data_IF_007626935121
#
_entry.id   IF_007626935121
#
_cell.length_a   1.000
_cell.length_b   1.000
_cell.length_c   1.000
_cell.angle_alpha   90.00
_cell.angle_beta   90.00
_cell.angle_gamma   90.00
#
_symmetry.space_group_name_H-M   'P 1'
#
loop_
_entity.id
_entity.type
_entity.pdbx_description
1 polymer ?
#
# COMPACT_ATOMS: atom_id res chain seq x y z
N UNK A 1 3.74 10.59 17.19
CA UNK A 1 3.35 8.95 18.12
C UNK A 1 4.06 8.73 18.79
N UNK A 2 4.65 8.14 20.25
CA UNK A 2 5.63 7.38 20.96
C UNK A 2 5.29 5.97 20.87
N UNK A 3 5.72 5.29 20.45
CA UNK A 3 5.88 3.68 20.17
C UNK A 3 6.34 3.21 22.17
N UNK A 4 5.60 2.45 22.81
CA UNK A 4 6.80 1.71 23.86
C UNK A 4 7.21 0.96 23.61
N UNK A 5 8.28 0.17 24.75
CA UNK A 5 9.13 -0.66 23.95
C UNK A 5 8.80 -2.37 23.79
N UNK A 6 7.42 -2.27 24.26
CA UNK A 6 6.44 -3.57 24.24
C UNK A 6 6.32 -3.74 22.27
N UNK A 7 5.83 -2.63 22.08
CA UNK A 7 5.26 -2.51 20.77
C UNK A 7 6.45 -2.31 19.66
N UNK A 8 7.74 -2.24 20.16
CA UNK A 8 9.14 -2.80 19.48
C UNK A 8 9.84 -3.68 19.27
N UNK A 9 9.54 -4.50 20.29
CA UNK A 9 9.83 -5.58 20.84
C UNK A 9 9.00 -6.26 20.26
N UNK A 10 7.86 -6.34 20.17
CA UNK A 10 6.71 -7.43 19.07
C UNK A 10 6.94 -7.21 17.73
N UNK A 11 6.97 -5.88 17.17
CA UNK A 11 7.89 -5.82 15.67
C UNK A 11 9.00 -6.31 15.46
N UNK A 12 9.86 -6.48 16.49
CA UNK A 12 11.03 -7.34 16.03
C UNK A 12 11.06 -8.32 16.47
N UNK A 13 9.94 -9.22 16.80
CA UNK A 13 9.81 -10.56 16.71
C UNK A 13 9.38 -11.01 15.94
N UNK A 14 8.21 -10.10 15.70
CA UNK A 14 6.62 -10.63 14.73
C UNK A 14 7.14 -9.82 13.40
N UNK A 15 7.56 -9.15 13.13
CA UNK A 15 8.26 -8.62 11.68
C UNK A 15 6.88 -7.50 11.25
N UNK A 16 6.15 -7.04 12.42
CA UNK A 16 5.12 -6.53 11.63
C UNK A 16 4.40 -5.78 12.95
N UNK A 17 3.81 -4.98 13.01
CA UNK A 17 2.90 -3.91 14.25
C UNK A 17 1.62 -3.38 13.25
N UNK A 18 0.77 -3.52 14.19
CA UNK A 18 -0.52 -2.53 13.80
C UNK A 18 -0.96 -1.51 14.68
N UNK A 19 -0.91 -0.29 14.51
CA UNK A 19 -1.31 0.99 15.01
C UNK A 19 -2.69 1.19 14.25
N UNK A 20 -3.09 1.89 15.67
CA UNK A 20 -4.88 2.40 15.30
C UNK A 20 -4.14 4.10 15.67
N UNK A 21 -4.90 5.03 14.76
CA UNK A 21 -4.96 6.41 14.90
C UNK A 21 -3.68 7.14 14.97
N UNK A 22 -3.05 6.58 13.83
CA UNK A 22 -1.46 7.20 13.26
C UNK A 22 -2.08 8.50 12.20
N UNK A 23 -2.70 7.72 11.16
CA UNK A 23 -3.05 9.02 10.02
C UNK A 23 -4.30 9.62 10.71
N UNK A 24 -4.15 10.97 10.20
CA UNK A 24 -5.34 11.96 10.45
C UNK A 24 -6.26 11.66 9.46
N UNK A 25 -7.36 11.37 10.18
CA UNK A 25 -8.76 11.32 9.90
C UNK A 25 -8.91 12.69 8.50
N UNK A 26 -8.82 13.84 8.83
CA UNK A 26 -9.36 14.53 7.82
C UNK A 26 -8.42 14.42 6.31
N UNK A 27 -6.86 14.43 6.82
CA UNK A 27 -5.91 13.54 5.56
C UNK A 27 -6.24 12.75 4.62
N UNK A 28 -6.79 11.37 5.27
CA UNK A 28 -7.62 10.47 4.80
C UNK A 28 -8.63 10.89 3.93
N UNK A 29 -9.47 11.35 4.85
CA UNK A 29 -10.87 11.81 3.44
C UNK A 29 -10.46 12.84 2.47
N UNK A 30 -9.61 13.30 2.55
CA UNK A 30 -9.68 14.29 1.36
C UNK A 30 -8.74 13.81 0.27
N UNK A 31 -7.30 12.38 1.05
CA UNK A 31 -7.02 11.12 -0.20
C UNK A 31 -8.50 10.48 -1.05
N UNK A 32 -9.09 10.10 0.09
CA UNK A 32 -10.50 9.76 -0.20
C UNK A 32 -11.09 9.89 -1.47
N UNK A 33 -12.06 11.04 -1.24
CA UNK A 33 -12.51 12.58 -2.09
C UNK A 33 -11.92 12.58 -3.55
N UNK A 34 -10.19 12.61 -3.30
CA UNK A 34 -9.45 12.44 -4.42
C UNK A 34 -9.45 11.68 -5.30
N UNK A 35 -9.80 10.23 -4.49
CA UNK A 35 -9.72 8.69 -5.55
C UNK A 35 -11.18 8.82 -5.92
N UNK A 36 -12.03 9.56 -5.45
CA UNK A 36 -13.59 9.61 -6.20
C UNK A 36 -13.59 9.88 -7.50
N UNK A 37 -13.16 11.39 -6.93
CA UNK A 37 -12.51 12.56 -8.34
C UNK A 37 -12.01 11.95 -9.76
N UNK A 38 -11.07 11.10 -9.11
CA UNK A 38 -10.16 10.30 -10.61
C UNK A 38 -11.55 9.36 -11.60
N UNK A 39 -12.23 8.73 -10.57
CA UNK A 39 -13.11 8.12 -11.31
C UNK A 39 -13.68 8.48 -12.54
N UNK A 40 -13.30 7.97 -14.00
CA UNK A 40 -14.69 8.37 -14.91
C UNK A 40 -15.93 8.45 -14.80
N UNK A 41 -17.00 9.51 -15.25
CA UNK A 41 -18.00 9.67 -15.09
C UNK A 41 -18.60 8.62 -15.73
N UNK A 42 -18.25 8.18 -16.44
CA UNK A 42 -18.78 6.34 -17.00
C UNK A 42 -18.81 5.49 -16.25
N UNK A 43 -17.53 5.76 -14.83
CA UNK A 43 -17.65 4.55 -13.97
C UNK A 43 -19.35 4.14 -13.05
N UNK A 44 -19.70 2.70 -12.80
CA UNK A 44 -20.88 2.51 -12.47
C UNK A 44 -20.85 2.85 -11.01
N UNK A 45 -19.30 2.91 -10.34
CA UNK A 45 -19.03 3.30 -8.45
C UNK A 45 -19.55 4.85 -8.43
N UNK A 46 -20.51 5.12 -7.68
CA UNK A 46 -20.73 6.16 -7.24
C UNK A 46 -20.68 6.33 -5.82
N UNK A 47 -20.26 7.21 -5.44
CA UNK A 47 -19.55 7.85 -3.91
C UNK A 47 -20.64 7.33 -2.93
N UNK A 48 -21.65 8.03 -3.57
CA UNK A 48 -22.82 7.93 -2.18
C UNK A 48 -24.23 7.00 -2.59
N UNK A 49 -23.51 5.66 -3.09
CA UNK A 49 -24.44 4.96 -3.37
C UNK A 49 -23.56 3.31 -2.96
N UNK A 50 -23.43 2.71 -1.63
CA UNK A 50 -22.87 1.98 -1.17
C UNK A 50 -23.00 0.52 -2.07
N UNK A 51 -24.56 0.69 -2.97
CA UNK A 51 -24.81 -0.74 -3.45
C UNK A 51 -24.11 -0.94 -5.01
N UNK A 52 -23.40 0.42 -5.39
CA UNK A 52 -22.43 0.22 -6.35
C UNK A 52 -20.96 0.09 -6.68
N UNK A 53 -20.74 -0.29 -5.22
CA UNK A 53 -18.97 -0.38 -4.53
C UNK A 53 -19.05 -2.11 -4.42
N UNK A 54 -19.27 -2.81 -5.88
CA UNK A 54 -18.91 -4.31 -6.48
C UNK A 54 -18.15 -4.17 -7.52
N UNK A 55 -17.00 -5.09 -7.46
CA UNK A 55 -16.27 -5.42 -8.88
C UNK A 55 -17.14 -5.87 -10.19
N UNK A 56 -17.03 -6.24 -11.44
CA UNK A 56 -15.73 -5.60 -11.38
C UNK A 56 -15.59 -3.56 -12.03
N UNK A 57 -14.28 -2.81 -12.21
CA UNK A 57 -14.46 -2.24 -13.08
C UNK A 57 -13.91 -1.62 -13.57
N UNK A 58 -14.28 -0.52 -14.32
CA UNK A 58 -13.29 -0.59 -15.76
C UNK A 58 -11.54 -0.18 -15.73
N UNK A 59 -11.47 0.93 -14.67
CA UNK A 59 -10.13 1.46 -14.63
C UNK A 59 -9.33 0.67 -13.86
N UNK A 60 -9.90 -0.64 -13.31
CA UNK A 60 -8.74 -1.39 -12.93
C UNK A 60 -7.60 -1.77 -13.97
N UNK A 61 -6.14 -1.80 -13.54
CA UNK A 61 -5.07 -2.16 -13.78
C UNK A 61 -4.71 -3.44 -14.57
N UNK A 62 -5.72 -4.50 -13.46
CA UNK A 62 -5.16 -6.07 -14.03
C UNK A 62 -6.42 -6.52 -14.70
N UNK A 63 -6.89 -5.44 -14.98
CA UNK A 63 -8.17 -5.98 -16.34
C UNK A 63 -7.75 -6.87 -17.52
N UNK A 64 -6.22 -7.20 -18.05
CA UNK A 64 -5.91 -7.87 -19.12
C UNK A 64 -4.62 -9.00 -18.75
N UNK A 65 -5.02 -9.17 -17.12
CA UNK A 65 -4.15 -10.24 -16.75
C UNK A 65 -4.71 -11.72 -16.77
N UNK A 66 -4.36 -12.63 -17.62
CA UNK A 66 -5.21 -13.66 -17.78
C UNK A 66 -4.68 -14.92 -16.54
N UNK A 67 -3.44 -14.13 -15.83
CA UNK A 67 -3.33 -15.18 -14.01
C UNK A 67 -3.76 -14.69 -13.53
N UNK A 68 -4.57 -13.11 -13.27
CA UNK A 68 -4.98 -12.66 -11.62
C UNK A 68 -6.27 -12.54 -11.98
N UNK A 69 -6.44 -13.51 -10.97
CA UNK A 69 -8.49 -13.62 -10.12
C UNK A 69 -8.95 -11.96 -9.76
N UNK A 70 -8.07 -11.06 -9.42
CA UNK A 70 -8.32 -9.67 -9.24
C UNK A 70 -8.50 -8.96 -10.35
N UNK A 71 -8.68 -9.74 -11.53
CA UNK A 71 -8.65 -8.56 -12.90
C UNK A 71 -10.15 -7.88 -12.52
N UNK A 72 -10.37 -6.53 -12.91
CA UNK A 72 -11.26 -5.82 -12.54
C UNK A 72 -11.65 -5.71 -11.48
N UNK A 73 -10.92 -6.16 -10.17
CA UNK A 73 -11.22 -5.87 -8.78
C UNK A 73 -10.17 -5.09 -7.47
N UNK A 74 -9.14 -4.97 -8.77
CA UNK A 74 -8.30 -4.13 -7.41
C UNK A 74 -7.66 -3.22 -8.63
N UNK A 75 -7.84 -1.73 -8.39
CA UNK A 75 -7.27 -0.87 -8.98
C UNK A 75 -6.16 -0.13 -8.00
N UNK A 76 -5.12 0.71 -8.73
CA UNK A 76 -3.78 0.64 -7.82
C UNK A 76 -3.67 2.26 -8.53
N UNK A 77 -4.13 3.64 -7.79
CA UNK A 77 -3.99 5.11 -8.47
C UNK A 77 -2.79 5.59 -8.15
N UNK A 78 -1.57 5.21 -8.90
CA UNK A 78 -0.11 5.23 -8.75
C UNK A 78 0.07 6.83 -8.84
N UNK A 79 -0.37 7.85 -9.60
CA UNK A 79 -0.20 8.63 -9.80
C UNK A 79 -0.33 9.74 -8.48
N UNK A 80 -1.06 9.56 -7.42
CA UNK A 80 -1.54 10.29 -6.19
C UNK A 80 -0.26 9.79 -5.45
N UNK A 81 0.60 8.78 -5.61
CA UNK A 81 1.98 9.26 -4.68
C UNK A 81 2.82 10.31 -5.24
N UNK A 82 2.11 11.20 -5.95
CA UNK A 82 3.15 12.50 -6.17
C UNK A 82 2.40 13.95 -5.59
N UNK A 83 1.04 13.15 -5.31
CA UNK A 83 0.01 14.51 -5.18
C UNK A 83 0.32 15.20 -3.69
N UNK A 84 -0.31 16.43 -3.52
CA UNK A 84 0.11 16.53 -1.85
C UNK A 84 -0.36 16.22 -0.87
N UNK A 85 -1.66 15.87 -0.97
CA UNK A 85 -3.11 15.33 -0.24
C UNK A 85 -2.22 13.72 0.36
N UNK A 86 -1.54 13.22 -0.30
CA UNK A 86 -1.07 11.65 -0.10
C UNK A 86 0.23 11.97 0.56
N UNK A 87 1.05 12.68 0.21
CA UNK A 87 2.51 13.48 0.75
C UNK A 87 2.21 13.58 1.91
N UNK A 88 1.53 14.52 1.90
CA UNK A 88 0.96 15.17 3.72
C UNK A 88 0.68 14.03 4.87
N UNK A 89 -0.35 13.22 3.74
CA UNK A 89 -0.59 11.96 5.08
C UNK A 89 0.78 10.76 5.39
N UNK A 90 1.46 10.90 4.03
CA UNK A 90 2.50 9.69 4.46
C UNK A 90 3.88 10.13 4.98
N UNK A 91 4.05 11.65 4.62
CA UNK A 91 5.42 12.46 5.45
C UNK A 91 5.11 13.32 6.70
N UNK A 92 3.38 12.49 7.63
CA UNK A 92 2.82 13.20 8.59
C UNK A 92 4.05 13.32 9.43
N UNK A 93 4.09 14.10 10.18
CA UNK A 93 5.22 14.03 11.68
C UNK A 93 4.89 12.70 12.42
N UNK A 94 3.46 11.86 12.42
CA UNK A 94 3.04 10.79 13.67
C UNK A 94 3.35 9.54 12.49
N UNK A 95 3.65 9.82 11.43
CA UNK A 95 4.21 8.85 10.43
C UNK A 95 5.40 8.39 10.62
N UNK A 96 5.89 9.68 10.19
CA UNK A 96 7.71 9.31 9.94
C UNK A 96 8.41 9.37 11.69
N UNK A 97 7.85 9.55 12.67
CA UNK A 97 8.25 9.64 13.80
C UNK A 97 7.88 8.22 14.47
N UNK A 98 7.00 7.24 13.59
CA UNK A 98 6.55 5.67 14.16
C UNK A 98 8.21 5.04 13.67
N UNK A 99 8.44 5.64 11.81
CA UNK A 99 9.05 4.73 11.02
C UNK A 99 10.51 5.02 11.82
N UNK A 100 10.96 6.23 11.93
CA UNK A 100 12.13 6.53 12.56
C UNK A 100 12.76 5.94 14.16
N UNK A 101 11.67 5.31 15.10
CA UNK A 101 11.44 4.57 15.99
C UNK A 101 11.62 2.91 15.96
N UNK A 102 11.39 2.77 14.48
CA UNK A 102 11.65 1.50 14.49
C UNK A 102 12.76 0.88 13.51
N UNK A 103 13.19 1.92 12.86
CA UNK A 103 14.67 1.93 11.95
C UNK A 103 15.80 2.69 12.45
N UNK A 104 15.34 3.92 13.33
CA UNK A 104 16.44 4.21 13.83
C UNK A 104 16.26 5.36 13.19
N UNK A 105 16.90 6.04 14.17
CA UNK A 105 17.10 8.09 13.76
C UNK A 105 17.92 8.13 12.77
N UNK A 106 18.06 9.25 12.08
CA UNK A 106 17.65 9.29 10.35
C UNK A 106 18.32 8.22 9.41
N UNK A 107 17.19 6.93 9.50
CA UNK A 107 17.54 6.06 8.50
C UNK A 107 15.87 6.28 7.69
N UNK A 108 15.05 7.17 8.02
CA UNK A 108 13.90 7.94 7.24
C UNK A 108 14.42 8.59 6.29
N UNK A 109 14.40 8.76 5.02
CA UNK A 109 14.79 9.83 4.21
C UNK A 109 13.81 11.14 3.23
N UNK A 110 14.03 11.85 3.29
CA UNK A 110 13.00 13.00 3.31
C UNK A 110 12.07 13.01 1.73
N UNK A 111 11.29 13.50 1.80
CA UNK A 111 10.51 13.03 0.38
C UNK A 111 11.13 13.76 -0.86
N UNK A 112 11.65 12.77 -1.53
CA UNK A 112 12.47 13.88 -3.09
C UNK A 112 11.97 14.71 -3.68
N UNK A 113 11.78 15.77 -4.11
CA UNK A 113 11.45 16.86 -4.63
C UNK A 113 11.25 16.55 -6.19
N UNK A 114 9.82 16.33 -6.36
CA UNK A 114 9.38 15.77 -7.77
C UNK A 114 9.84 14.38 -8.40
N UNK A 115 9.63 13.95 -6.80
CA UNK A 115 9.76 12.23 -7.10
C UNK A 115 8.85 11.49 -7.97
N UNK A 116 8.87 10.94 -8.60
CA UNK A 116 8.10 9.94 -9.81
C UNK A 116 7.18 9.17 -8.53
N UNK A 117 6.10 8.32 -9.30
CA UNK A 117 5.39 7.29 -8.50
C UNK A 117 5.91 6.22 -8.72
N UNK A 118 6.11 5.38 -7.39
CA UNK A 118 7.19 3.93 -7.40
C UNK A 118 6.62 2.93 -8.32
N UNK A 119 7.34 2.40 -9.23
CA UNK A 119 6.98 1.31 -10.02
C UNK A 119 7.48 0.14 -9.46
N UNK A 120 7.28 -1.17 -9.90
CA UNK A 120 8.00 -2.24 -9.86
C UNK A 120 9.22 -2.11 -10.07
N UNK A 121 10.21 -2.89 -9.34
CA UNK A 121 11.49 -3.39 -9.34
C UNK A 121 11.43 -4.37 -10.74
N UNK A 122 10.41 -4.66 -11.40
CA UNK A 122 10.66 -5.41 -12.40
C UNK A 122 10.68 -5.34 -14.22
N UNK A 123 11.65 -6.04 -14.72
CA UNK A 123 12.01 -5.68 -16.47
C UNK A 123 10.60 -6.03 -16.71
N UNK A 124 9.33 -6.50 -16.32
CA UNK A 124 8.13 -6.79 -17.10
C UNK A 124 7.26 -5.30 -16.96
N UNK A 125 7.57 -4.32 -16.61
CA UNK A 125 6.71 -3.60 -15.84
C UNK A 125 7.08 -2.33 -16.60
N UNK A 126 5.46 -2.03 -17.45
CA UNK A 126 4.98 -1.27 -18.16
C UNK A 126 5.97 0.37 -17.69
N UNK A 127 7.17 1.08 -18.68
CA UNK A 127 8.08 1.91 -18.49
C UNK A 127 9.39 1.37 -17.50
N UNK A 128 10.06 -0.16 -17.30
CA UNK A 128 10.64 0.01 -16.91
C UNK A 128 10.83 0.18 -15.26
N UNK A 129 12.25 -0.39 -15.09
CA UNK A 129 12.62 -0.34 -13.57
C UNK A 129 12.48 1.76 -13.04
N UNK A 130 12.12 1.69 -12.03
CA UNK A 130 12.34 3.10 -11.62
C UNK A 130 13.60 3.06 -10.19
N UNK A 131 14.30 4.26 -10.77
CA UNK A 131 15.56 4.46 -9.53
C UNK A 131 14.94 4.54 -8.47
N UNK A 132 14.86 4.01 -7.42
CA UNK A 132 14.81 4.16 -6.04
C UNK A 132 14.89 5.60 -5.59
N UNK A 133 15.94 6.23 -6.30
CA UNK A 133 16.22 7.56 -5.61
C UNK A 133 15.39 8.89 -6.63
N UNK A 134 14.75 8.15 -7.43
CA UNK A 134 13.51 9.36 -8.11
C UNK A 134 12.61 9.28 -7.66
N UNK A 135 12.36 8.20 -6.80
CA UNK A 135 10.84 8.15 -5.91
C UNK A 135 10.46 8.80 -4.94
N UNK A 136 9.21 9.28 -4.70
CA UNK A 136 8.79 9.13 -3.45
C UNK A 136 8.78 7.99 -1.78
N UNK A 137 9.22 6.73 -2.81
CA UNK A 137 8.75 4.79 -1.85
C UNK A 137 7.06 5.26 -1.71
N UNK A 138 6.82 6.10 -2.16
CA UNK A 138 5.06 5.47 -2.29
C UNK A 138 4.63 5.17 -3.49
N UNK A 139 3.45 3.68 -3.42
CA UNK A 139 2.72 2.60 -4.57
C UNK A 139 1.90 3.47 -4.93
N UNK A 140 1.47 4.49 -4.39
CA UNK A 140 -0.12 5.37 -4.51
C UNK A 140 -1.31 4.41 -4.00
N UNK A 141 -2.16 4.84 -3.86
CA UNK A 141 -3.42 4.16 -3.50
C UNK A 141 -4.08 3.21 -3.79
N UNK A 142 -4.50 2.26 -3.17
CA UNK A 142 -5.35 0.48 -3.20
C UNK A 142 -6.89 1.06 -3.11
N UNK A 143 -7.37 0.42 -4.22
CA UNK A 143 -8.33 0.30 -3.97
C UNK A 143 -9.23 -1.05 -4.61
N UNK A 144 -9.58 -1.81 -3.69
CA UNK A 144 -9.87 -2.90 -3.70
C UNK A 144 -11.93 -3.33 -3.31
N UNK A 145 -12.18 -3.72 -4.39
CA UNK A 145 -13.52 -3.57 -4.55
C UNK A 145 -14.37 -5.53 -3.98
N UNK A 146 -15.48 -5.86 -3.34
CA UNK A 146 -15.85 -6.98 -3.63
C UNK A 146 -16.23 -7.75 -4.79
N UNK A 147 -15.90 -8.84 -4.74
CA UNK A 147 -16.09 -9.88 -5.70
C UNK A 147 -17.83 -10.40 -6.01
N UNK A 148 -18.60 -10.26 -4.91
CA UNK A 148 -19.97 -10.67 -4.99
C UNK A 148 -19.64 -11.93 -5.09
N UNK A 149 -20.56 -12.98 -5.86
CA UNK A 149 -20.86 -13.98 -5.83
C UNK A 149 -19.81 -14.89 -6.33
N UNK A 150 -18.86 -13.84 -7.25
CA UNK A 150 -17.57 -14.72 -7.92
C UNK A 150 -16.49 -15.68 -6.92
N UNK A 151 -15.94 -16.86 -7.57
CA UNK A 151 -15.41 -17.69 -6.93
C UNK A 151 -14.05 -16.45 -6.48
N UNK A 152 -13.46 -16.84 -4.85
CA UNK A 152 -12.38 -16.12 -4.66
C UNK A 152 -11.13 -16.89 -4.62
N UNK A 153 -10.22 -16.89 -5.29
CA UNK A 153 -8.92 -17.31 -5.32
C UNK A 153 -8.38 -17.45 -3.52
N UNK A 154 -7.88 -18.48 -3.44
CA UNK A 154 -7.15 -19.06 -2.15
C UNK A 154 -5.71 -18.08 -2.28
N UNK A 155 -5.88 -17.07 -0.87
CA UNK A 155 -5.20 -16.64 -0.44
C UNK A 155 -3.20 -16.59 -0.70
N UNK A 156 -2.69 -17.01 -1.51
CA UNK A 156 -1.21 -17.10 -1.63
C UNK A 156 -0.53 -15.70 -0.66
N UNK A 157 0.36 -15.96 -0.34
CA UNK A 157 1.40 -15.23 0.56
C UNK A 157 2.65 -15.07 -0.54
N UNK A 158 2.75 -13.62 -0.42
CA UNK A 158 4.44 -13.43 -1.37
C UNK A 158 4.92 -12.70 -0.58
N UNK A 159 6.50 -12.07 -0.84
CA UNK A 159 7.62 -11.57 -0.81
C UNK A 159 7.06 -10.38 -2.08
N UNK A 160 7.24 -9.12 -1.91
CA UNK A 160 7.40 -7.97 -2.50
C UNK A 160 8.70 -8.26 -2.96
N UNK A 161 9.47 -7.65 -4.23
CA UNK A 161 10.38 -7.80 -5.06
C UNK A 161 11.15 -6.33 -4.41
N UNK A 162 10.78 -5.69 -3.73
CA UNK A 162 11.07 -4.12 -3.87
C UNK A 162 12.68 -3.99 -2.79
N UNK A 163 13.33 -3.21 -2.68
CA UNK A 163 14.38 -3.19 -1.98
C UNK A 163 13.55 -1.94 -0.88
N UNK A 164 12.88 -2.48 0.08
CA UNK A 164 13.01 -1.58 1.27
C UNK A 164 12.99 -2.28 2.70
N UNK A 165 13.16 -1.05 3.58
CA UNK A 165 13.57 -1.60 4.77
C UNK A 165 12.54 -1.64 5.75
N UNK A 166 11.24 -1.24 5.45
CA UNK A 166 10.23 -1.09 5.99
C UNK A 166 8.81 -0.58 4.90
N UNK A 167 8.01 -1.47 5.05
CA UNK A 167 6.80 -1.07 4.60
C UNK A 167 5.72 -0.93 5.50
N UNK A 168 4.86 0.50 4.88
CA UNK A 168 3.75 0.30 5.49
C UNK A 168 2.76 0.65 4.97
N UNK A 169 1.44 0.01 5.35
CA UNK A 169 -0.11 0.23 4.49
C UNK A 169 -0.90 0.57 5.72
N UNK A 170 -1.18 2.00 5.02
CA UNK A 170 -2.33 2.94 5.71
C UNK A 170 -3.11 2.50 5.04
N UNK A 171 -4.26 2.02 6.07
CA UNK A 171 -5.86 2.03 6.00
C UNK A 171 -6.36 3.31 6.02
N UNK A 172 -7.23 3.91 4.71
CA UNK A 172 -8.02 5.44 4.74
C UNK A 172 -9.20 4.99 5.33
N UNK A 173 -10.34 3.81 6.06
CA UNK A 173 -11.20 3.99 6.25
C UNK A 173 -11.23 2.55 6.89
N UNK A 174 -11.97 2.43 7.60
CA UNK A 174 -12.58 0.99 8.00
C UNK A 174 -12.80 -0.05 7.23
N UNK A 175 -11.98 -1.11 7.21
CA UNK A 175 -12.13 -2.44 6.42
C UNK A 175 -12.22 -3.41 7.51
N UNK A 176 -13.56 -3.99 6.97
CA UNK A 176 -14.18 -5.29 7.85
C UNK A 176 -13.01 -6.49 7.57
N UNK A 177 -13.25 -7.58 8.60
CA UNK A 177 -12.02 -8.86 8.39
C UNK A 177 -12.41 -9.30 7.06
N UNK A 178 -13.47 -8.98 6.35
CA UNK A 178 -13.97 -9.51 4.91
C UNK A 178 -13.09 -8.65 3.64
N UNK A 179 -13.31 -7.42 4.21
CA UNK A 179 -13.21 -6.72 3.15
C UNK A 179 -11.80 -6.28 2.60
N UNK A 180 -10.84 -7.50 2.53
CA UNK A 180 -9.57 -7.19 1.79
C UNK A 180 -8.40 -6.69 2.41
N UNK A 181 -8.62 -6.58 3.32
CA UNK A 181 -7.59 -6.14 4.45
C UNK A 181 -5.93 -7.01 4.42
N UNK A 182 -4.99 -6.14 4.39
CA UNK A 182 -3.57 -6.69 4.41
C UNK A 182 -3.28 -8.27 5.62
N UNK A 183 -2.65 -9.03 5.06
CA UNK A 183 -2.40 -10.19 5.43
C UNK A 183 -0.79 -10.33 6.25
N UNK A 184 -0.51 -10.62 7.07
CA UNK A 184 0.93 -10.80 7.57
C UNK A 184 1.04 -12.31 8.16
N UNK A 185 2.35 -12.90 7.83
CA UNK A 185 2.13 -14.25 8.55
C UNK A 185 3.83 -13.48 9.69
N UNK A 186 3.30 -14.25 10.37
CA UNK A 186 3.65 -13.40 12.07
C UNK A 186 5.29 -14.33 11.46
N UNK A 187 6.58 -13.31 12.02
CA UNK A 187 7.58 -14.13 11.99
C UNK A 187 8.11 -14.59 10.95
N UNK A 188 7.51 -14.46 9.69
CA UNK A 188 8.03 -14.89 8.09
C UNK A 188 9.51 -14.54 7.86
N UNK A 189 9.86 -12.80 7.91
CA UNK A 189 11.12 -12.19 8.03
C UNK A 189 11.94 -12.84 8.29
N UNK A 190 11.77 -13.56 9.73
CA UNK A 190 13.03 -14.39 9.99
C UNK A 190 13.26 -15.93 9.13
N UNK A 191 12.38 -16.08 8.80
CA UNK A 191 12.58 -17.36 8.07
C UNK A 191 12.94 -17.24 6.30
N UNK A 192 12.56 -16.04 6.51
CA UNK A 192 12.66 -15.74 4.23
C UNK A 192 14.31 -14.69 4.59
N UNK A 193 14.49 -14.20 5.35
CA UNK A 193 15.56 -13.49 5.40
C UNK A 193 17.01 -14.52 4.92
N UNK A 194 17.81 -15.69 5.11
CA UNK A 194 18.26 -16.06 4.74
C UNK A 194 18.33 -16.78 3.08
N UNK A 195 17.31 -17.16 2.40
CA UNK A 195 16.83 -16.71 1.07
C UNK A 195 17.16 -15.48 -0.03
N UNK A 196 16.94 -14.44 0.66
CA UNK A 196 17.17 -13.21 0.47
C UNK A 196 18.71 -13.12 0.42
N UNK A 197 19.33 -13.30 1.15
CA UNK A 197 20.93 -13.21 1.20
C UNK A 197 21.75 -13.83 0.38
N UNK A 198 21.21 -15.39 0.10
CA UNK A 198 21.27 -15.82 -0.95
C UNK A 198 21.25 -15.63 -2.20
N UNK A 199 19.89 -14.59 -2.63
CA UNK A 199 19.80 -13.96 -3.96
C UNK A 199 20.76 -12.80 -4.43
N UNK A 200 21.57 -12.52 -2.91
CA UNK A 200 22.20 -10.72 -3.44
C UNK A 200 23.86 -11.37 -3.52
N UNK A 201 24.55 -12.87 -3.25
CA UNK A 201 25.67 -13.47 -2.97
C UNK A 201 25.93 -13.97 -4.33
#
# INVERSE_FOLDING_TARGET
MKLTAEQISFFKDNGYLLLKNVLDLTQCEAVMDRVWDSLPETNHLKKDDPNTHVGPFEVSEEQDSSLNLRMGYRWQVREFSTEPELLDLVFSKNLLGVAEQLLGEDMVEPPVPHGKPMGHAGPAWPGGPVDPADTQGIRGVYCTLPYGDQPREADTGHTDGHPFNLGVVGLLGDVPKEGGAFKVWPRSHRRLYPTFQMQYD
#
